data_IF_656565045746
#
_entry.id   IF_656565045746
#
_cell.length_a   1.000
_cell.length_b   1.000
_cell.length_c   1.000
_cell.angle_alpha   90.00
_cell.angle_beta   90.00
_cell.angle_gamma   90.00
#
_symmetry.space_group_name_H-M   'P 1'
#
loop_
_entity.id
_entity.type
_entity.pdbx_description
1 polymer ?
#
# COMPACT_ATOMS: atom_id res chain seq x y z
N UNK A 1 -9.85 -7.19 -3.50
CA UNK A 1 -9.26 -6.14 -2.32
C UNK A 1 -9.93 -6.18 -0.99
N UNK A 2 -9.13 -6.09 0.20
CA UNK A 2 -10.06 -6.68 1.80
C UNK A 2 -10.93 -5.28 2.04
N UNK A 3 -12.21 -5.97 2.30
CA UNK A 3 -12.83 -4.81 2.72
C UNK A 3 -13.49 -4.64 3.81
N UNK A 4 -12.85 -6.04 4.69
CA UNK A 4 -13.38 -5.65 6.14
C UNK A 4 -12.02 -5.97 6.99
N UNK A 5 -12.11 -5.49 7.65
CA UNK A 5 -10.24 -5.58 8.99
C UNK A 5 -10.25 -5.56 10.05
N UNK A 6 -10.14 -6.57 10.84
CA UNK A 6 -10.02 -6.10 12.41
C UNK A 6 -8.98 -5.31 13.28
N UNK A 7 -9.18 -4.43 13.46
CA UNK A 7 -8.11 -3.29 14.19
C UNK A 7 -8.07 -3.49 15.57
N UNK A 8 -7.26 -2.50 16.40
CA UNK A 8 -7.78 -2.30 17.68
C UNK A 8 -8.40 -0.94 18.03
N UNK A 9 -7.79 0.09 17.35
CA UNK A 9 -8.19 1.83 17.08
C UNK A 9 -8.32 1.82 15.85
N UNK A 10 -9.51 2.71 15.66
CA UNK A 10 -9.76 3.39 14.12
C UNK A 10 -8.89 3.99 13.81
N UNK A 11 -8.91 3.64 12.28
CA UNK A 11 -7.53 4.24 11.01
C UNK A 11 -8.29 4.92 10.10
N UNK A 12 -8.04 6.13 9.35
CA UNK A 12 -7.96 6.55 8.30
C UNK A 12 -8.01 5.48 7.13
N UNK A 13 -9.99 6.22 6.42
CA UNK A 13 -10.14 5.21 5.68
C UNK A 13 -10.82 4.00 5.62
N UNK A 14 -11.28 3.75 7.09
CA UNK A 14 -12.01 2.38 7.83
C UNK A 14 -13.22 3.20 8.41
N UNK A 15 -14.34 2.55 8.42
CA UNK A 15 -15.32 2.83 8.49
C UNK A 15 -16.20 1.58 10.12
N UNK A 16 -16.07 2.28 11.13
CA UNK A 16 -16.31 1.37 12.23
C UNK A 16 -17.86 0.75 11.92
N UNK A 17 -18.19 -0.66 12.12
CA UNK A 17 -19.07 -1.58 11.87
C UNK A 17 -20.09 -1.60 13.18
N UNK A 18 -19.50 -0.90 13.95
CA UNK A 18 -20.08 -1.69 15.40
C UNK A 18 -19.94 -3.16 15.48
N UNK A 19 -19.13 -4.00 15.25
CA UNK A 19 -19.33 -5.21 15.40
C UNK A 19 -17.39 -5.32 15.84
N UNK A 20 -17.75 -5.81 17.29
CA UNK A 20 -16.74 -5.77 18.66
C UNK A 20 -16.42 -7.46 18.77
N UNK A 21 -15.38 -7.70 18.56
CA UNK A 21 -14.37 -9.24 19.45
C UNK A 21 -14.21 -8.80 20.84
N UNK A 22 -13.28 -10.13 21.06
CA UNK A 22 -12.25 -9.74 22.76
C UNK A 22 -11.74 -8.67 22.68
N UNK A 23 -10.73 -8.29 21.29
CA UNK A 23 -9.85 -7.87 21.31
C UNK A 23 -9.34 -7.08 20.32
N UNK A 24 -10.54 -6.47 19.84
CA UNK A 24 -10.53 -6.20 18.38
C UNK A 24 -11.71 -5.80 17.91
N UNK A 25 -11.74 -4.68 17.27
CA UNK A 25 -13.12 -3.99 16.44
C UNK A 25 -12.85 -4.65 14.68
N UNK A 26 -14.79 -4.42 14.37
CA UNK A 26 -13.99 -5.44 12.86
C UNK A 26 -14.55 -3.73 11.95
N UNK A 27 -13.78 -3.43 11.04
CA UNK A 27 -14.00 -1.92 10.19
C UNK A 27 -14.12 -2.27 9.22
N UNK A 28 -14.71 -1.39 8.42
CA UNK A 28 -14.86 -1.83 6.41
C UNK A 28 -13.88 -0.82 6.10
N UNK A 29 -13.19 -1.33 5.37
CA UNK A 29 -12.22 -0.40 4.36
C UNK A 29 -13.19 0.44 3.11
N UNK A 30 -13.28 1.67 2.83
CA UNK A 30 -13.69 2.47 2.19
C UNK A 30 -13.24 2.16 1.21
N UNK A 31 -12.14 2.31 0.75
CA UNK A 31 -11.78 2.09 -0.56
C UNK A 31 -11.16 0.67 -0.89
N UNK A 32 -11.54 0.05 -0.28
CA UNK A 32 -12.08 -1.48 -1.23
C UNK A 32 -12.57 -1.16 -2.50
N UNK A 33 -11.63 -1.68 -3.13
CA UNK A 33 -12.18 -2.28 -4.73
C UNK A 33 -13.14 -3.38 -4.99
N UNK A 34 -14.23 -3.61 -5.77
CA UNK A 34 -14.45 -4.84 -5.97
C UNK A 34 -13.75 -6.16 -6.67
N UNK A 35 -14.74 -7.36 -6.96
CA UNK A 35 -13.53 -7.85 -7.44
C UNK A 35 -13.07 -7.89 -8.99
N UNK A 36 -13.89 -7.14 -10.04
CA UNK A 36 -13.52 -6.63 -11.09
C UNK A 36 -13.89 -5.31 -11.06
N UNK A 37 -13.35 -4.54 -12.03
CA UNK A 37 -13.31 -3.10 -12.67
C UNK A 37 -12.56 -2.95 -13.60
N UNK A 38 -12.79 -2.03 -14.30
CA UNK A 38 -12.18 -1.36 -15.36
C UNK A 38 -10.99 -0.55 -15.49
N UNK A 39 -9.72 -1.06 -16.45
CA UNK A 39 -8.85 -0.20 -16.00
C UNK A 39 -8.47 0.09 -17.57
N UNK A 40 -7.27 0.69 -17.39
CA UNK A 40 -6.70 1.59 -18.89
C UNK A 40 -5.44 0.48 -19.07
N UNK A 41 -5.53 0.11 -20.74
CA UNK A 41 -4.62 -0.85 -21.31
C UNK A 41 -3.23 -0.41 -21.10
N UNK A 42 -2.90 0.75 -20.45
CA UNK A 42 -1.35 1.17 -19.93
C UNK A 42 -0.98 -0.15 -18.76
N UNK A 43 -1.86 -0.80 -18.14
CA UNK A 43 -1.22 -1.36 -17.13
C UNK A 43 -0.83 -2.79 -17.94
N UNK A 44 -0.65 -3.22 -19.00
CA UNK A 44 0.91 -3.93 -20.00
C UNK A 44 1.93 -3.24 -20.08
N UNK A 45 1.91 -1.99 -19.19
CA UNK A 45 3.79 -1.29 -19.55
C UNK A 45 3.99 -1.04 -18.44
N UNK A 46 3.72 -1.69 -17.57
CA UNK A 46 3.83 -1.16 -15.56
C UNK A 46 5.36 -1.90 -15.97
N UNK A 47 6.33 -1.00 -15.10
CA UNK A 47 7.67 -1.45 -14.30
C UNK A 47 7.42 -0.74 -13.09
N UNK A 48 8.60 -1.38 -12.18
CA UNK A 48 8.59 -1.90 -10.91
C UNK A 48 9.83 -0.66 -10.48
N UNK A 49 10.51 -0.09 -9.79
CA UNK A 49 11.62 0.04 -8.80
C UNK A 49 11.87 -0.11 -8.17
N UNK A 50 12.98 0.71 -7.08
CA UNK A 50 13.22 0.37 -5.88
C UNK A 50 12.64 0.89 -4.41
N UNK A 51 11.37 2.39 -5.14
CA UNK A 51 10.90 3.13 -4.40
C UNK A 51 9.58 2.61 -4.04
N UNK A 52 9.01 2.21 -3.05
CA UNK A 52 7.62 1.22 -3.27
C UNK A 52 6.31 2.26 -3.46
N UNK A 53 6.41 3.92 -2.96
CA UNK A 53 5.33 4.74 -3.15
C UNK A 53 5.17 4.99 -4.60
N UNK A 54 6.32 4.90 -5.35
CA UNK A 54 6.65 5.43 -6.92
C UNK A 54 5.78 4.00 -7.42
N UNK A 55 6.02 2.80 -6.92
CA UNK A 55 5.77 1.69 -7.82
C UNK A 55 4.24 1.64 -7.26
N UNK A 56 3.74 2.02 -6.40
CA UNK A 56 1.96 2.71 -6.26
C UNK A 56 1.74 3.67 -7.00
N UNK A 57 2.10 4.17 -7.19
CA UNK A 57 1.64 5.33 -8.03
C UNK A 57 1.68 5.10 -9.53
N UNK A 58 2.58 4.43 -9.73
CA UNK A 58 2.66 3.72 -11.55
C UNK A 58 1.59 2.68 -11.47
N UNK A 59 0.98 2.05 -10.41
CA UNK A 59 0.40 1.29 -10.79
C UNK A 59 -0.97 2.02 -10.26
N UNK A 60 -1.35 2.75 -9.57
CA UNK A 60 -2.61 4.04 -9.66
C UNK A 60 -2.95 4.55 -11.23
N UNK A 61 -1.53 5.10 -11.66
CA UNK A 61 -1.39 5.89 -12.58
C UNK A 61 -1.86 5.25 -13.68
N UNK A 62 -1.32 3.53 -14.45
CA UNK A 62 -1.86 2.50 -15.33
C UNK A 62 -3.24 2.24 -15.11
N UNK A 63 -3.51 2.10 -14.09
CA UNK A 63 -4.80 1.96 -13.50
C UNK A 63 -5.87 2.26 -13.86
N UNK A 64 -5.30 4.20 -13.83
CA UNK A 64 -6.51 5.02 -14.20
C UNK A 64 -6.73 5.48 -15.54
N UNK A 65 -5.28 5.01 -16.70
CA UNK A 65 -4.78 5.91 -17.51
C UNK A 65 -4.63 7.44 -17.28
N UNK A 66 -4.35 7.74 -16.07
CA UNK A 66 -4.11 8.90 -15.92
C UNK A 66 -2.73 9.39 -15.07
N UNK A 67 -1.56 10.50 -15.07
CA UNK A 67 -0.89 10.83 -14.85
C UNK A 67 -1.12 11.32 -12.94
N UNK A 68 -0.90 10.47 -12.21
CA UNK A 68 -1.97 10.21 -11.02
C UNK A 68 -0.80 10.23 -9.59
N UNK A 69 -0.64 10.93 -9.22
CA UNK A 69 0.23 11.09 -7.55
C UNK A 69 -0.42 11.54 -6.51
N UNK A 70 -0.47 10.30 -6.18
CA UNK A 70 -1.24 10.05 -4.33
C UNK A 70 -0.33 10.30 -3.27
N UNK A 71 1.01 10.80 -3.97
CA UNK A 71 1.74 10.92 -2.55
C UNK A 71 2.34 11.68 -2.52
N UNK A 72 2.92 12.59 -1.78
CA UNK A 72 3.80 13.69 -1.57
C UNK A 72 5.39 13.68 -0.90
N UNK A 73 6.20 14.08 -1.11
CA UNK A 73 7.61 14.10 -0.96
C UNK A 73 7.48 14.00 0.94
N UNK A 74 7.94 13.27 1.39
CA UNK A 74 8.28 13.56 3.13
C UNK A 74 10.18 13.71 2.79
N UNK A 75 10.73 14.84 2.90
CA UNK A 75 12.04 14.82 3.36
C UNK A 75 12.77 13.90 4.77
N UNK A 76 13.45 13.64 3.68
CA UNK A 76 14.51 12.52 4.93
C UNK A 76 16.00 13.18 5.25
N UNK A 77 16.51 13.53 6.47
CA UNK A 77 17.58 13.59 6.56
C UNK A 77 18.15 12.48 7.45
N UNK A 78 19.39 11.92 7.14
CA UNK A 78 20.11 11.04 7.94
C UNK A 78 20.92 11.93 9.04
N UNK A 79 20.44 11.97 10.67
CA UNK A 79 20.96 12.57 11.63
C UNK A 79 22.05 11.92 12.57
N UNK A 80 22.20 10.42 12.71
CA UNK A 80 22.97 10.50 13.25
C UNK A 80 22.93 8.52 13.51
N UNK A 81 24.25 7.61 13.56
CA UNK A 81 24.40 6.63 14.42
C UNK A 81 25.04 6.49 15.61
N UNK A 82 24.43 5.75 16.92
CA UNK A 82 24.75 6.00 17.83
C UNK A 82 26.18 4.76 18.03
N UNK A 83 26.93 4.62 19.01
CA UNK A 83 27.34 3.45 19.37
C UNK A 83 27.02 2.47 19.51
N UNK A 84 26.10 2.20 19.19
CA UNK A 84 25.27 0.69 19.09
C UNK A 84 24.38 0.51 17.33
N UNK A 85 24.97 1.24 16.81
CA UNK A 85 24.83 1.36 15.46
C UNK A 85 23.29 1.62 15.61
N UNK A 86 22.40 2.11 16.10
CA UNK A 86 21.14 2.53 15.48
C UNK A 86 21.41 3.95 14.95
N UNK A 87 20.33 3.98 13.80
CA UNK A 87 20.50 5.04 12.87
C UNK A 87 18.96 5.85 13.60
N UNK A 88 19.51 6.94 13.14
CA UNK A 88 18.51 7.99 13.41
C UNK A 88 18.11 9.13 12.35
N UNK A 89 16.85 9.37 11.85
CA UNK A 89 16.66 10.08 10.67
C UNK A 89 15.80 11.01 11.66
N UNK A 90 15.40 12.05 10.61
CA UNK A 90 14.57 13.31 10.49
C UNK A 90 13.72 13.45 9.48
N UNK A 91 12.14 13.17 9.54
CA UNK A 91 11.09 13.03 8.28
C UNK A 91 10.72 14.46 8.95
N UNK A 92 10.72 15.41 7.48
CA UNK A 92 9.77 16.81 7.66
C UNK A 92 8.40 16.26 6.88
N UNK A 93 7.59 17.40 7.36
CA UNK A 93 6.02 16.90 6.60
C UNK A 93 5.36 17.88 5.89
N UNK A 94 5.44 18.67 4.77
CA UNK A 94 5.18 19.80 4.12
C UNK A 94 3.25 19.60 4.32
N UNK A 95 2.99 18.72 4.30
CA UNK A 95 1.51 18.92 4.13
C UNK A 95 0.81 18.14 5.22
N UNK A 96 -0.65 18.26 5.47
CA UNK A 96 -1.51 17.58 6.05
C UNK A 96 -2.23 15.92 5.60
N UNK A 97 -1.91 14.67 6.73
CA UNK A 97 -2.55 13.60 6.01
C UNK A 97 -1.47 12.63 6.88
N UNK A 98 -1.96 11.52 6.31
CA UNK A 98 -0.97 10.11 6.91
C UNK A 98 0.36 9.82 6.05
N UNK A 99 1.46 9.73 7.30
CA UNK A 99 2.70 9.26 6.85
C UNK A 99 3.11 7.97 6.84
N UNK A 100 3.64 7.50 6.29
CA UNK A 100 4.33 6.27 5.62
C UNK A 100 5.96 5.96 5.44
N UNK A 101 6.58 5.23 6.24
CA UNK A 101 8.08 4.74 5.71
C UNK A 101 8.23 3.64 5.37
N UNK A 102 8.83 3.11 4.64
CA UNK A 102 9.94 1.69 4.13
C UNK A 102 11.15 2.00 4.38
N UNK A 103 11.95 1.01 4.86
CA UNK A 103 13.22 1.01 5.35
C UNK A 103 13.54 -0.33 4.74
N UNK A 104 14.38 0.19 3.64
CA UNK A 104 15.30 -0.61 2.62
C UNK A 104 16.38 -0.99 3.19
N UNK A 105 16.43 -2.22 3.57
CA UNK A 105 17.45 -3.12 4.20
C UNK A 105 18.55 -4.17 3.37
N UNK A 106 17.77 -4.12 1.97
CA UNK A 106 18.65 -5.01 0.77
C UNK A 106 20.09 -5.19 0.52
N UNK A 107 20.79 -4.30 0.88
CA UNK A 107 21.93 -3.50 0.88
C UNK A 107 23.15 -3.91 2.19
N UNK A 108 21.99 -4.18 2.98
CA UNK A 108 22.76 -4.07 4.37
C UNK A 108 22.68 -6.00 4.57
N UNK A 109 22.22 -6.96 4.03
CA UNK A 109 21.23 -8.29 4.38
C UNK A 109 21.94 -9.19 3.26
N UNK A 110 23.42 -9.47 2.58
CA UNK A 110 23.74 -10.30 1.97
C UNK A 110 23.35 -12.23 2.29
N UNK A 111 22.82 -11.83 3.67
CA UNK A 111 22.45 -13.59 3.96
C UNK A 111 20.92 -14.00 3.94
N UNK A 112 20.19 -14.94 3.71
CA UNK A 112 18.94 -15.52 3.59
C UNK A 112 18.14 -15.37 5.07
N UNK A 113 19.35 -14.98 6.15
CA UNK A 113 18.89 -15.02 7.66
C UNK A 113 18.80 -13.45 8.38
N UNK A 114 17.52 -13.55 8.74
CA UNK A 114 17.48 -12.34 9.57
C UNK A 114 17.73 -11.50 10.15
N UNK A 115 17.82 -10.21 9.32
CA UNK A 115 18.38 -9.43 10.63
C UNK A 115 16.69 -8.69 11.04
N UNK A 116 16.53 -8.49 12.20
CA UNK A 116 15.06 -7.89 12.85
C UNK A 116 15.49 -5.84 13.13
N UNK A 117 14.99 -5.08 12.33
CA UNK A 117 15.44 -3.80 12.53
C UNK A 117 14.07 -3.48 13.42
N UNK A 118 14.08 -2.89 14.37
CA UNK A 118 12.81 -2.12 15.32
C UNK A 118 12.67 -0.78 14.81
N UNK A 119 11.44 -0.33 14.14
CA UNK A 119 11.14 0.85 14.04
C UNK A 119 10.75 1.03 15.20
N UNK A 120 10.94 2.68 15.57
CA UNK A 120 10.47 3.85 16.57
C UNK A 120 10.18 5.01 15.61
N UNK A 121 9.41 6.07 16.09
CA UNK A 121 8.94 7.24 15.84
C UNK A 121 8.32 7.62 16.64
N UNK A 122 9.03 9.19 16.92
CA UNK A 122 9.26 9.95 18.25
C UNK A 122 9.27 9.01 19.51
N UNK A 123 10.07 8.34 19.28
CA UNK A 123 10.20 7.70 20.78
C UNK A 123 9.26 6.16 21.12
N UNK A 124 7.83 6.24 20.30
CA UNK A 124 6.95 5.15 20.14
C UNK A 124 7.31 3.94 19.18
N UNK A 125 7.91 2.51 19.79
CA UNK A 125 7.26 1.41 19.04
C UNK A 125 6.82 1.30 17.56
N UNK A 126 7.04 1.37 15.99
CA UNK A 126 6.36 1.02 15.41
C UNK A 126 5.64 -0.16 14.75
N UNK A 127 6.93 -1.05 14.31
CA UNK A 127 7.13 -2.07 14.05
C UNK A 127 8.34 -2.54 13.65
N UNK A 128 8.30 -4.02 13.95
CA UNK A 128 9.77 -4.91 13.31
C UNK A 128 10.03 -4.69 11.58
N UNK A 129 10.66 -4.74 11.47
CA UNK A 129 11.26 -4.43 9.43
C UNK A 129 12.52 -5.09 9.18
N UNK A 130 12.65 -5.06 8.07
CA UNK A 130 14.24 -5.73 7.21
C UNK A 130 14.05 -6.65 7.19
N UNK A 131 12.61 -7.55 7.52
CA UNK A 131 12.90 -9.25 7.65
C UNK A 131 12.39 -9.42 6.17
N UNK A 132 12.54 -10.80 6.07
CA UNK A 132 12.62 -11.60 4.94
C UNK A 132 11.39 -11.39 3.47
N UNK A 133 10.28 -11.45 4.97
CA UNK A 133 8.73 -11.96 4.62
C UNK A 133 8.12 -10.31 5.12
N UNK A 134 8.78 -9.96 5.51
CA UNK A 134 8.20 -8.33 5.91
C UNK A 134 8.55 -7.21 5.28
N UNK A 135 8.03 -7.21 3.68
CA UNK A 135 8.20 -6.16 3.13
C UNK A 135 7.06 -5.12 2.70
N UNK A 136 6.89 -4.56 4.14
CA UNK A 136 5.56 -3.47 4.18
C UNK A 136 6.13 -1.95 4.15
N UNK A 137 5.14 -0.98 3.65
CA UNK A 137 5.50 0.26 3.89
C UNK A 137 4.31 0.48 5.25
N UNK A 138 5.31 0.92 6.38
CA UNK A 138 4.77 1.49 7.63
C UNK A 138 4.11 2.63 8.33
N UNK A 139 2.76 2.40 8.29
CA UNK A 139 1.77 4.01 8.56
C UNK A 139 2.87 4.20 10.12
N UNK A 140 2.94 5.71 10.22
CA UNK A 140 3.91 5.97 11.10
C UNK A 140 2.63 7.15 12.00
N UNK A 141 1.69 7.58 11.53
CA UNK A 141 0.67 8.44 12.25
C UNK A 141 0.00 9.42 11.17
N UNK A 142 -0.86 10.06 11.59
CA UNK A 142 -1.48 11.32 10.66
C UNK A 142 -0.93 12.47 11.23
N UNK A 143 -0.35 13.63 10.48
CA UNK A 143 0.78 14.39 10.78
C UNK A 143 0.06 15.66 10.03
N UNK A 144 0.85 16.73 10.49
CA UNK A 144 0.42 18.36 10.06
C UNK A 144 1.51 18.97 9.25
N UNK A 145 1.27 19.58 8.64
CA UNK A 145 2.24 20.57 7.50
C UNK A 145 2.82 21.00 8.30
N UNK A 146 4.52 21.38 7.98
CA UNK A 146 5.27 21.53 9.65
C UNK A 146 5.82 20.50 10.84
N UNK A 147 5.42 19.47 10.85
CA UNK A 147 5.29 18.70 11.74
C UNK A 147 6.76 17.93 11.37
N UNK A 148 7.88 17.18 12.27
CA UNK A 148 8.83 16.74 12.57
C UNK A 148 8.82 15.14 13.13
N UNK A 149 9.24 14.45 12.44
CA UNK A 149 9.58 12.93 12.79
C UNK A 149 10.36 12.73 13.20
N UNK A 150 10.90 11.99 14.67
CA UNK A 150 12.15 11.46 14.77
C UNK A 150 12.37 10.18 14.31
N UNK A 151 12.37 9.53 13.40
CA UNK A 151 12.62 8.11 12.87
C UNK A 151 13.59 7.69 13.43
N UNK A 152 13.46 6.37 14.21
CA UNK A 152 14.76 5.63 15.03
C UNK A 152 14.97 3.72 14.48
N UNK A 153 15.69 3.20 13.61
CA UNK A 153 16.11 2.68 13.00
C UNK A 153 16.98 1.79 14.59
N UNK A 154 16.79 0.41 15.39
CA UNK A 154 17.23 -0.47 16.11
C UNK A 154 18.13 -1.36 15.48
N UNK A 155 19.23 -1.65 14.95
CA UNK A 155 19.31 -2.77 14.61
C UNK A 155 20.01 -3.66 15.43
N UNK A 156 20.03 -5.29 15.14
CA UNK A 156 20.69 -6.19 15.54
C UNK A 156 21.54 -6.77 15.61
N UNK A 157 22.44 -5.77 14.30
CA UNK A 157 23.93 -5.98 13.61
C UNK A 157 24.38 -4.98 13.92
N UNK A 158 26.17 -5.34 13.77
CA UNK A 158 27.27 -4.16 13.68
C UNK A 158 27.70 -3.93 12.64
N UNK A 159 26.48 -4.38 11.30
CA UNK A 159 27.09 -4.02 9.83
C UNK A 159 27.42 -2.34 9.59
N UNK A 160 27.99 -2.01 8.64
CA UNK A 160 28.06 -0.30 8.88
C UNK A 160 27.50 0.03 7.48
N UNK A 161 27.10 -0.17 7.06
CA UNK A 161 25.82 0.15 5.64
C UNK A 161 24.59 0.45 6.88
N UNK A 162 24.56 1.62 5.57
CA UNK A 162 22.91 2.15 6.25
C UNK A 162 21.86 1.65 5.63
N UNK A 163 20.27 1.83 6.22
CA UNK A 163 19.18 1.33 5.34
C UNK A 163 18.88 2.63 4.23
N UNK A 164 18.10 2.66 3.25
CA UNK A 164 17.95 3.29 2.31
C UNK A 164 16.14 3.18 3.40
N UNK A 165 15.80 4.79 3.08
CA UNK A 165 14.65 5.34 3.96
C UNK A 165 14.14 5.54 2.51
N UNK A 166 12.58 5.36 2.36
CA UNK A 166 11.79 5.92 1.31
C UNK A 166 10.69 6.58 2.45
N UNK A 167 10.19 7.59 2.26
CA UNK A 167 8.77 8.55 3.05
C UNK A 167 7.78 8.98 2.55
N UNK A 168 6.81 8.78 2.61
CA UNK A 168 5.93 9.92 1.62
C UNK A 168 4.39 9.81 2.56
N UNK A 169 3.78 11.18 2.14
CA UNK A 169 2.96 11.13 2.93
C UNK A 169 1.28 10.91 1.66
N UNK A 170 0.57 10.67 2.16
CA UNK A 170 -0.52 10.14 1.06
C UNK A 170 -1.67 11.34 1.26
N UNK A 171 -1.70 11.43 -0.49
CA UNK A 171 -2.59 12.88 -0.04
C UNK A 171 -3.76 12.16 -0.32
N UNK A 172 -4.80 12.18 0.67
CA UNK A 172 -6.12 11.14 0.72
C UNK A 172 -7.18 11.90 -0.27
N UNK A 173 -7.03 13.43 -0.80
CA UNK A 173 -8.11 13.84 -1.43
C UNK A 173 -7.80 13.09 -3.16
N UNK A 174 -6.60 13.42 -3.87
CA UNK A 174 -5.46 12.47 -4.63
C UNK A 174 -6.18 11.20 -4.92
N UNK A 175 -6.15 10.12 -3.92
CA UNK A 175 -6.05 8.90 -3.37
C UNK A 175 -7.44 8.38 -3.77
N UNK A 176 -8.65 9.30 -3.19
CA UNK A 176 -9.88 8.89 -2.92
C UNK A 176 -10.06 9.34 -4.72
N UNK A 177 -10.16 10.46 -5.41
CA UNK A 177 -10.32 10.57 -6.68
C UNK A 177 -10.18 9.29 -7.30
N UNK A 178 -8.84 8.96 -7.09
CA UNK A 178 -8.54 7.64 -8.37
C UNK A 178 -9.12 6.43 -7.87
N UNK A 179 -9.77 5.81 -6.29
CA UNK A 179 -10.87 5.20 -5.88
C UNK A 179 -11.69 5.22 -6.98
N UNK A 180 -12.31 6.15 -6.37
CA UNK A 180 -13.61 6.75 -7.09
C UNK A 180 -13.76 6.58 -8.53
N UNK A 181 -12.86 6.69 -9.58
CA UNK A 181 -12.84 6.12 -10.91
C UNK A 181 -12.60 5.16 -10.83
N UNK A 182 -12.21 4.56 -10.20
CA UNK A 182 -11.77 2.57 -10.34
C UNK A 182 -13.13 2.04 -10.45
N UNK A 183 -13.85 2.80 -8.90
CA UNK A 183 -14.76 2.29 -8.52
C UNK A 183 -16.23 2.63 -9.42
N UNK A 184 -16.40 3.62 -10.13
CA UNK A 184 -17.04 4.12 -11.38
C UNK A 184 -17.65 2.81 -12.52
N UNK A 185 -16.85 1.85 -12.75
CA UNK A 185 -17.18 1.13 -13.76
C UNK A 185 -17.12 -0.48 -13.40
N UNK A 186 -17.43 -0.71 -12.04
CA UNK A 186 -17.49 -1.68 -11.04
C UNK A 186 -18.32 -3.10 -11.83
N UNK A 187 -17.93 -4.20 -11.54
CA UNK A 187 -18.65 -5.12 -12.04
C UNK A 187 -19.66 -4.98 -11.25
N UNK A 188 -20.99 -4.97 -11.93
CA UNK A 188 -22.82 -5.45 -11.34
C UNK A 188 -22.78 -7.28 -10.93
N UNK A 189 -24.14 -7.29 -10.39
CA UNK A 189 -24.30 -8.55 -10.19
C UNK A 189 -23.42 -9.75 -9.95
N UNK A 190 -22.16 -9.62 -9.28
CA UNK A 190 -21.33 -10.22 -8.98
C UNK A 190 -21.95 -11.40 -8.49
N UNK A 191 -21.77 -12.84 -8.73
CA UNK A 191 -22.46 -14.07 -8.68
C UNK A 191 -21.27 -14.98 -8.26
N UNK A 192 -21.32 -15.48 -7.32
CA UNK A 192 -19.58 -16.65 -6.93
C UNK A 192 -20.54 -18.03 -6.25
N UNK A 193 -20.25 -19.23 -7.38
CA UNK A 193 -21.16 -20.22 -7.40
C UNK A 193 -20.34 -21.08 -7.50
N UNK A 194 -19.67 -21.63 -6.59
CA UNK A 194 -18.42 -23.24 -6.52
C UNK A 194 -17.27 -22.16 -7.01
N UNK A 195 -16.85 -22.87 -8.49
CA UNK A 195 -15.72 -22.70 -9.31
C UNK A 195 -16.07 -21.38 -10.63
N UNK A 196 -17.63 -21.01 -10.44
CA UNK A 196 -17.59 -20.56 -11.32
C UNK A 196 -18.04 -18.50 -10.80
N UNK A 197 -17.47 -17.53 -11.56
CA UNK A 197 -17.41 -16.14 -11.32
C UNK A 197 -18.55 -15.43 -12.62
N UNK A 198 -19.61 -15.09 -12.39
CA UNK A 198 -20.17 -14.53 -13.38
C UNK A 198 -20.67 -12.84 -12.79
N UNK A 199 -20.57 -11.93 -13.57
CA UNK A 199 -20.96 -10.44 -13.06
C UNK A 199 -21.18 -9.81 -14.68
N UNK A 200 -21.54 -8.38 -14.61
CA UNK A 200 -22.00 -7.28 -15.35
C UNK A 200 -20.89 -6.25 -15.28
N UNK A 201 -20.59 -5.74 -16.51
CA UNK A 201 -19.86 -4.52 -16.42
C UNK A 201 -20.64 -3.09 -17.46
N UNK A 202 -20.45 -2.30 -16.99
CA UNK A 202 -20.87 -1.30 -18.01
C UNK A 202 -19.68 -0.18 -18.50
N UNK A 203 -19.54 -0.47 -19.45
CA UNK A 203 -18.21 0.42 -20.23
C UNK A 203 -18.72 1.51 -21.65
N UNK A 204 -18.38 2.64 -20.82
CA UNK A 204 -18.38 3.55 -21.96
C UNK A 204 -17.60 3.75 -23.00
N UNK A 205 -16.11 2.67 -23.20
CA UNK A 205 -15.03 2.93 -24.21
C UNK A 205 -14.82 1.37 -23.81
N UNK A 206 -13.64 1.04 -24.89
CA UNK A 206 -12.95 -0.28 -24.78
C UNK A 206 -11.79 0.05 -23.23
N UNK A 207 -12.18 -1.01 -23.00
CA UNK A 207 -11.32 -0.94 -21.14
C UNK A 207 -10.68 -2.21 -21.08
N UNK A 208 -9.83 -2.67 -20.38
CA UNK A 208 -9.55 -3.93 -20.13
C UNK A 208 -10.13 -4.33 -18.40
N UNK A 209 -10.35 -5.03 -18.06
CA UNK A 209 -11.03 -5.73 -16.86
C UNK A 209 -9.99 -6.09 -15.97
N UNK A 210 -10.05 -5.73 -15.04
CA UNK A 210 -9.19 -6.39 -14.22
C UNK A 210 -9.45 -7.22 -12.73
N UNK A 211 -9.48 -8.70 -12.95
CA UNK A 211 -10.04 -9.09 -11.85
C UNK A 211 -8.95 -9.54 -10.41
N UNK A 212 -9.33 -8.86 -9.40
CA UNK A 212 -8.66 -9.68 -8.27
C UNK A 212 -8.33 -10.91 -7.72
N UNK A 213 -8.37 -12.07 -9.21
CA UNK A 213 -8.12 -13.17 -9.02
C UNK A 213 -6.60 -13.76 -8.74
N UNK A 214 -6.34 -14.67 -7.87
CA UNK A 214 -4.97 -15.44 -9.17
C UNK A 214 -5.17 -15.76 -10.07
N UNK A 215 -4.24 -15.40 -11.01
CA UNK A 215 -4.18 -16.53 -12.44
C UNK A 215 -3.87 -17.73 -12.19
N UNK A 216 -4.72 -18.71 -12.72
CA UNK A 216 -4.83 -20.10 -12.98
C UNK A 216 -4.74 -20.09 -14.15
N UNK A 217 -3.99 -21.25 -14.70
CA UNK A 217 -4.24 -22.16 -16.20
C UNK A 217 -5.47 -22.44 -16.10
N UNK A 218 -5.94 -23.39 -14.88
CA UNK A 218 -7.52 -23.99 -15.05
C UNK A 218 -8.79 -22.94 -15.68
N UNK A 219 -8.44 -21.62 -15.27
CA UNK A 219 -9.69 -20.84 -15.83
C UNK A 219 -9.81 -20.50 -17.28
N UNK A 220 -11.25 -20.44 -17.36
CA UNK A 220 -11.52 -19.78 -18.92
C UNK A 220 -12.95 -18.67 -18.82
N UNK A 221 -12.15 -17.90 -19.53
CA UNK A 221 -12.92 -16.69 -19.37
C UNK A 221 -13.73 -16.76 -20.19
N UNK A 222 -15.68 -16.18 -20.53
CA UNK A 222 -16.53 -15.96 -21.64
C UNK A 222 -17.19 -14.12 -21.54
N UNK A 223 -17.26 -13.89 -22.45
CA UNK A 223 -17.55 -12.38 -22.32
C UNK A 223 -18.93 -12.52 -23.45
N UNK A 224 -20.04 -12.13 -23.24
CA UNK A 224 -20.97 -12.56 -23.51
C UNK A 224 -21.28 -13.82 -24.29
N UNK A 225 -21.38 -15.06 -23.40
CA UNK A 225 -21.19 -15.84 -23.81
C UNK A 225 -20.30 -16.73 -24.92
N UNK A 226 -19.20 -15.54 -25.63
CA UNK A 226 -18.26 -16.15 -25.76
C UNK A 226 -17.16 -16.23 -25.35
N UNK A 227 -16.19 -17.07 -25.61
CA UNK A 227 -14.65 -17.44 -25.09
C UNK A 227 -14.01 -16.36 -25.39
N UNK A 228 -13.06 -15.78 -24.45
CA UNK A 228 -12.01 -14.75 -24.31
C UNK A 228 -11.12 -14.93 -24.01
N UNK A 229 -9.78 -14.20 -24.75
CA UNK A 229 -8.48 -15.02 -24.18
C UNK A 229 -7.41 -14.19 -22.98
#
# INVERSE_FOLDING_TARGET
SIKYVQLKDAATGYEDTGIKTKNAEVYKNEYALPLGYPVSEDMGNLSFGSDPFKNQENLISAMTGKNTRVYNDVQTEYVRKDKKNNEGWKLSVANDGPVYVFVDGSDIHNSLYDHNCRIYANGEFVQNACHRFEINSMYLGDYKAGDEIELKIKRDTNKDKRHTIYAAQLDMAEFDNAVQQLKSGYTSNLNISGNKISGEVALDSDSEIFLSIPYEKTWSLTVDGKRAD
#
